data_IF_502317431507
#
_entry.id   IF_502317431507
#
_cell.length_a   1.000
_cell.length_b   1.000
_cell.length_c   1.000
_cell.angle_alpha   90.00
_cell.angle_beta   90.00
_cell.angle_gamma   90.00
#
_symmetry.space_group_name_H-M   'P 1'
#
loop_
_entity.id
_entity.type
_entity.pdbx_description
1 polymer ?
#
# COMPACT_ATOMS: atom_id res chain seq x y z
N UNK A 1 27.59 2.61 2.02
CA UNK A 1 26.37 2.73 3.03
C UNK A 1 25.55 3.39 2.26
N UNK A 2 24.19 3.61 2.11
CA UNK A 2 23.34 4.28 1.45
C UNK A 2 23.43 5.98 2.39
N UNK A 3 23.72 6.74 1.83
CA UNK A 3 24.00 8.17 2.50
C UNK A 3 22.50 8.40 3.32
N UNK A 4 22.90 9.46 4.15
CA UNK A 4 21.67 9.87 5.39
C UNK A 4 21.04 10.71 4.31
N UNK A 5 19.88 10.62 4.65
CA UNK A 5 18.74 11.51 4.26
C UNK A 5 19.10 12.64 4.70
N UNK A 6 18.55 14.23 3.90
CA UNK A 6 18.39 15.55 4.47
C UNK A 6 17.30 15.23 5.56
N UNK A 7 17.75 15.96 6.65
CA UNK A 7 16.77 15.95 7.68
C UNK A 7 15.24 16.50 7.42
N UNK A 8 13.94 15.65 7.10
CA UNK A 8 12.83 16.24 7.60
C UNK A 8 11.64 16.07 5.77
N UNK A 9 12.92 14.82 4.88
CA UNK A 9 12.78 13.94 3.85
C UNK A 9 11.70 13.14 4.01
N UNK A 10 10.43 13.23 3.72
CA UNK A 10 9.54 12.03 3.65
C UNK A 10 9.97 10.90 2.54
N UNK A 11 10.50 9.62 2.74
CA UNK A 11 10.43 9.02 1.62
C UNK A 11 9.24 7.18 1.66
N UNK A 12 8.93 7.88 0.59
CA UNK A 12 7.94 6.21 -0.03
C UNK A 12 8.19 5.48 -0.44
N UNK A 13 8.02 3.91 -0.03
CA UNK A 13 7.85 2.77 -1.40
C UNK A 13 6.91 2.03 -1.35
N UNK A 14 6.43 2.53 -2.19
CA UNK A 14 5.18 1.44 -2.42
C UNK A 14 5.28 0.27 -3.47
N UNK A 15 4.51 -0.79 -2.74
CA UNK A 15 4.75 -2.04 -3.65
C UNK A 15 3.40 -2.60 -3.64
N UNK A 16 3.07 -2.19 -5.50
CA UNK A 16 1.84 -2.53 -5.59
C UNK A 16 1.45 -4.02 -6.77
N UNK A 17 0.55 -4.88 -6.34
CA UNK A 17 0.31 -6.01 -7.12
C UNK A 17 -1.17 -6.24 -7.46
N UNK A 18 -1.19 -5.60 -9.08
CA UNK A 18 -2.51 -5.31 -9.56
C UNK A 18 -3.06 -6.67 -10.38
N UNK A 19 -3.90 -7.31 -10.29
CA UNK A 19 -4.41 -8.34 -11.13
C UNK A 19 -4.24 -8.16 -12.75
N UNK A 20 -4.65 -6.60 -12.73
CA UNK A 20 -4.03 -6.75 -14.69
C UNK A 20 -2.56 -6.90 -15.08
N UNK A 21 -1.86 -6.89 -13.68
CA UNK A 21 -0.88 -6.95 -14.24
C UNK A 21 0.01 -8.71 -13.35
N UNK A 22 -1.36 -9.37 -13.69
CA UNK A 22 -0.66 -11.21 -12.75
C UNK A 22 -0.56 -11.08 -11.66
N UNK A 23 -1.01 -10.41 -10.58
CA UNK A 23 -0.22 -10.00 -9.60
C UNK A 23 1.26 -9.78 -9.16
N UNK A 24 1.96 -9.82 -10.24
CA UNK A 24 3.37 -9.19 -10.17
C UNK A 24 3.60 -8.18 -9.28
N UNK A 25 4.30 -7.68 -8.36
CA UNK A 25 4.99 -6.86 -7.45
C UNK A 25 5.64 -5.60 -8.05
N UNK A 26 5.15 -4.60 -8.03
CA UNK A 26 6.10 -3.62 -9.03
C UNK A 26 6.67 -2.66 -7.48
N UNK A 27 7.51 -2.47 -7.51
CA UNK A 27 7.91 -1.52 -6.68
C UNK A 27 8.29 -0.30 -6.99
N UNK A 28 7.92 1.18 -6.24
CA UNK A 28 8.65 2.24 -6.64
C UNK A 28 8.67 3.16 -5.12
N UNK A 29 10.19 3.84 -5.61
CA UNK A 29 10.05 4.65 -4.64
C UNK A 29 10.62 6.35 -4.53
N UNK A 30 10.26 7.01 -4.12
CA UNK A 30 10.12 8.49 -4.22
C UNK A 30 9.84 9.24 -2.93
N UNK A 31 9.95 10.77 -3.02
CA UNK A 31 9.86 11.55 -1.60
C UNK A 31 8.37 12.56 -1.98
N UNK A 32 7.99 12.68 -1.44
CA UNK A 32 6.74 13.94 -0.70
C UNK A 32 5.33 13.72 -1.57
N UNK A 33 5.36 13.53 -3.05
CA UNK A 33 3.97 13.46 -3.46
C UNK A 33 3.10 11.74 -3.10
N UNK A 34 2.56 11.94 -2.03
CA UNK A 34 1.67 10.85 -1.47
C UNK A 34 -0.04 10.98 -2.55
N UNK A 35 0.06 12.02 -2.74
CA UNK A 35 -1.61 11.95 -2.99
C UNK A 35 -1.73 11.19 -4.57
N UNK A 36 -0.81 10.90 -5.12
CA UNK A 36 -0.69 9.73 -6.26
C UNK A 36 -1.31 8.44 -6.04
N UNK A 37 -0.77 8.09 -4.75
CA UNK A 37 -1.60 7.19 -4.15
C UNK A 37 -2.50 7.31 -2.97
N UNK A 38 -3.38 8.12 -3.29
CA UNK A 38 -4.52 8.26 -2.22
C UNK A 38 -4.15 8.16 -1.03
N UNK A 39 -2.87 8.93 -0.43
CA UNK A 39 -2.24 8.75 0.87
C UNK A 39 -2.22 10.93 1.09
N UNK A 40 -2.61 11.18 2.13
CA UNK A 40 -2.09 12.70 2.26
C UNK A 40 -1.32 12.52 3.69
N UNK A 41 -0.26 13.38 3.24
CA UNK A 41 0.79 14.10 3.86
C UNK A 41 0.09 15.29 4.86
N UNK A 42 -0.10 15.82 6.03
CA UNK A 42 -0.33 16.72 6.69
C UNK A 42 0.70 17.11 7.71
N UNK A 43 1.67 18.38 7.57
CA UNK A 43 2.42 18.44 8.57
C UNK A 43 1.78 18.75 9.73
N UNK A 44 2.50 18.19 11.04
CA UNK A 44 1.94 18.36 12.78
C UNK A 44 2.99 18.38 13.36
N UNK A 45 3.53 19.66 13.19
CA UNK A 45 4.66 20.58 14.08
C UNK A 45 6.01 19.98 13.59
N UNK A 46 6.68 18.66 14.02
CA UNK A 46 8.26 18.46 13.63
C UNK A 46 7.54 16.89 12.73
N UNK A 47 6.57 16.52 12.83
CA UNK A 47 5.90 15.27 12.32
C UNK A 47 5.18 15.14 11.05
N UNK A 48 4.83 14.45 10.46
CA UNK A 48 3.97 14.05 9.31
C UNK A 48 2.63 13.23 9.73
N UNK A 49 1.12 14.44 9.87
CA UNK A 49 0.32 12.80 9.85
C UNK A 49 -0.16 12.66 8.32
N UNK A 50 0.00 10.99 8.19
CA UNK A 50 -0.83 10.74 7.38
C UNK A 50 -2.19 9.90 7.31
N UNK A 51 -3.02 10.19 6.16
CA UNK A 51 -4.37 10.53 6.24
C UNK A 51 -4.65 9.72 4.66
N UNK A 52 -5.60 8.15 5.25
CA UNK A 52 -6.44 7.96 3.44
C UNK A 52 -6.81 8.79 2.64
N UNK A 53 -6.97 9.12 1.50
CA UNK A 53 -8.11 9.84 1.10
C UNK A 53 -9.39 8.77 0.19
N UNK A 54 -10.40 9.31 0.19
CA UNK A 54 -11.02 8.84 -0.51
C UNK A 54 -11.04 7.92 -1.76
N UNK A 55 -11.12 6.77 -2.21
CA UNK A 55 -10.64 6.21 -3.48
C UNK A 55 -12.13 6.14 -4.32
N UNK A 56 -12.75 7.38 -5.67
CA UNK A 56 -13.72 7.19 -5.82
C UNK A 56 -14.38 5.80 -6.64
N UNK A 57 -13.07 5.22 -7.61
CA UNK A 57 -13.49 3.91 -8.02
C UNK A 57 -13.19 2.68 -7.55
N UNK A 58 -12.61 2.90 -6.26
CA UNK A 58 -12.42 1.85 -5.51
C UNK A 58 -13.38 1.56 -4.13
N UNK A 59 -13.24 0.08 -3.88
CA UNK A 59 -13.70 -0.57 -2.53
C UNK A 59 -12.75 -1.11 -1.75
N UNK A 60 -13.15 -1.18 -0.44
CA UNK A 60 -14.00 -0.35 0.38
C UNK A 60 -14.31 0.84 0.16
N UNK A 61 -15.44 1.55 0.10
CA UNK A 61 -15.25 3.23 0.11
C UNK A 61 -15.30 3.62 1.21
N UNK A 62 -14.73 4.86 2.02
CA UNK A 62 -14.66 5.51 2.89
C UNK A 62 -15.25 6.90 2.62
N UNK A 63 -16.18 7.19 3.32
CA UNK A 63 -16.67 8.24 3.23
C UNK A 63 -16.01 9.72 3.81
N UNK A 64 -15.14 9.73 4.27
CA UNK A 64 -13.55 10.60 5.38
C UNK A 64 -12.49 9.89 5.27
N UNK A 65 -11.52 11.16 5.30
CA UNK A 65 -10.55 11.02 5.28
C UNK A 65 -10.45 9.81 6.27
N UNK A 66 -9.61 8.70 6.29
CA UNK A 66 -8.72 8.13 7.30
C UNK A 66 -7.55 8.38 7.74
N UNK A 67 -7.36 8.83 9.13
CA UNK A 67 -6.11 8.78 9.88
C UNK A 67 -5.41 7.47 9.98
N UNK A 68 -4.62 7.20 9.49
CA UNK A 68 -3.83 6.03 9.41
C UNK A 68 -2.45 5.70 10.73
N UNK A 69 -1.67 7.07 10.86
CA UNK A 69 -0.51 7.25 11.82
C UNK A 69 -0.23 8.64 11.88
N UNK A 70 0.83 9.48 12.78
CA UNK A 70 1.75 10.25 12.84
C UNK A 70 3.27 10.07 13.06
N UNK A 71 4.31 10.16 11.98
CA UNK A 71 5.58 10.11 11.63
C UNK A 71 6.25 10.68 12.01
N UNK A 72 6.89 10.53 13.00
CA UNK A 72 7.76 11.55 13.91
C UNK A 72 9.56 11.55 12.84
N UNK A 73 10.22 12.53 12.87
CA UNK A 73 11.74 11.91 12.37
C UNK A 73 12.17 10.50 12.87
N UNK A 74 13.01 10.27 12.38
CA UNK A 74 13.31 8.74 12.74
C UNK A 74 12.69 7.29 12.89
N UNK A 75 11.26 8.12 12.75
CA UNK A 75 10.05 7.03 12.64
C UNK A 75 9.92 6.17 11.61
N UNK A 76 8.84 5.32 10.68
CA UNK A 76 8.89 4.53 9.79
C UNK A 76 7.81 3.74 10.02
N UNK A 77 6.46 3.50 8.96
CA UNK A 77 5.31 3.42 8.94
C UNK A 77 5.05 2.27 7.98
N UNK A 78 3.96 1.38 7.74
CA UNK A 78 3.69 0.56 6.84
C UNK A 78 2.02 0.81 6.61
N UNK A 79 1.61 1.18 5.71
CA UNK A 79 0.05 0.92 5.74
C UNK A 79 -0.02 -0.31 4.39
N UNK A 80 -1.17 -1.03 4.66
CA UNK A 80 -1.87 -2.21 3.93
C UNK A 80 -2.50 -1.98 3.38
N UNK A 81 -3.45 -2.35 2.16
CA UNK A 81 -5.08 -2.10 2.02
C UNK A 81 -4.76 -2.97 0.76
N UNK A 82 -5.89 -3.45 0.61
CA UNK A 82 -6.46 -4.10 -1.19
C UNK A 82 -7.95 -3.83 -1.63
N UNK A 83 -8.41 -3.45 -2.57
CA UNK A 83 -9.45 -3.09 -3.11
C UNK A 83 -9.34 -3.63 -4.50
N UNK A 84 -11.14 -3.21 -4.35
CA UNK A 84 -12.25 -3.68 -5.78
C UNK A 84 -11.90 -2.49 -6.31
N UNK A 85 -11.60 -2.50 -7.87
CA UNK A 85 -11.72 -1.35 -8.73
C UNK A 85 -12.89 -1.87 -9.61
N UNK A 86 -13.80 -0.48 -10.14
CA UNK A 86 -14.33 -0.52 -11.77
C UNK A 86 -13.01 -0.50 -12.74
N UNK A 87 -13.46 -1.75 -13.30
CA UNK A 87 -12.70 -1.42 -14.89
C UNK A 87 -13.22 -0.46 -16.02
N UNK A 88 -14.44 -0.09 -15.54
CA UNK A 88 -15.26 0.76 -16.70
C UNK A 88 -16.11 1.10 -15.65
N UNK A 89 -16.72 2.37 -15.97
CA UNK A 89 -17.93 3.33 -14.89
C UNK A 89 -19.10 3.33 -15.93
N UNK A 90 -19.14 2.40 -17.33
CA UNK A 90 -20.24 1.85 -17.95
C UNK A 90 -21.07 1.25 -17.04
N UNK A 91 -21.92 1.60 -16.61
CA UNK A 91 -22.99 0.47 -16.28
C UNK A 91 -23.21 -0.65 -17.12
N UNK A 92 -23.06 -0.69 -18.13
CA UNK A 92 -23.53 -1.54 -19.10
C UNK A 92 -22.72 -3.39 -19.39
N UNK A 93 -21.37 -2.95 -18.81
CA UNK A 93 -19.94 -3.88 -18.92
C UNK A 93 -19.22 -3.74 -17.40
N UNK A 94 -20.60 -4.06 -16.26
CA UNK A 94 -19.13 -3.84 -14.62
C UNK A 94 -18.06 -5.00 -14.86
N UNK A 95 -17.08 -4.49 -15.32
CA UNK A 95 -15.78 -5.06 -14.85
C UNK A 95 -15.05 -4.98 -13.62
N UNK A 96 -14.76 -5.76 -12.98
CA UNK A 96 -13.77 -5.49 -11.77
C UNK A 96 -12.22 -5.90 -11.86
N UNK A 97 -11.51 -5.22 -10.96
CA UNK A 97 -9.68 -5.72 -11.00
C UNK A 97 -9.56 -5.45 -9.15
N UNK A 98 -8.84 -5.87 -8.96
CA UNK A 98 -7.93 -5.92 -7.80
C UNK A 98 -7.13 -5.38 -7.45
N UNK A 99 -6.20 -4.89 -6.42
CA UNK A 99 -5.25 -4.13 -5.99
C UNK A 99 -4.69 -4.82 -4.78
N UNK A 100 -3.64 -5.00 -4.94
CA UNK A 100 -3.08 -4.62 -3.07
C UNK A 100 -2.15 -3.93 -3.00
N UNK A 101 -1.55 -3.19 -2.14
CA UNK A 101 -1.00 -2.28 -1.93
C UNK A 101 -0.38 -2.48 -0.21
N UNK A 102 1.22 -2.48 -0.82
CA UNK A 102 1.76 -1.76 0.60
C UNK A 102 2.89 -1.09 0.71
N UNK A 103 2.34 0.35 1.17
CA UNK A 103 3.48 1.64 1.27
C UNK A 103 3.87 1.13 2.91
N UNK A 104 5.28 1.48 2.49
CA UNK A 104 6.26 2.12 3.53
C UNK A 104 6.73 3.58 3.56
N UNK A 105 6.65 3.89 4.66
CA UNK A 105 6.71 5.65 4.54
C UNK A 105 7.97 5.63 5.62
N UNK A 106 8.75 7.09 5.62
CA UNK A 106 10.35 6.96 6.70
C UNK A 106 10.11 8.28 6.50
N UNK A 107 10.32 9.13 7.53
CA UNK A 107 10.63 10.46 7.90
C UNK A 107 12.20 10.59 8.10
N UNK A 108 13.11 10.85 7.57
CA UNK A 108 14.61 11.31 7.53
C UNK A 108 15.08 9.32 7.66
N UNK A 109 14.80 8.72 7.80
CA UNK A 109 14.72 6.99 7.61
C UNK A 109 14.98 5.97 6.16
N UNK A 110 15.96 4.98 6.77
CA UNK A 110 14.97 3.78 5.66
C UNK A 110 14.17 3.00 5.86
N UNK A 111 13.94 2.78 5.02
CA UNK A 111 12.77 1.41 4.79
C UNK A 111 12.72 0.40 5.50
N UNK A 112 13.97 0.03 5.60
CA UNK A 112 14.92 -1.66 5.42
C UNK A 112 15.02 -2.47 6.72
N UNK A 113 14.02 -1.91 8.01
CA UNK A 113 14.00 -2.09 9.70
C UNK A 113 12.36 -2.24 9.57
N UNK A 114 11.81 -3.06 10.55
CA UNK A 114 10.33 -3.11 10.99
C UNK A 114 9.56 -1.78 11.15
N UNK A 115 8.72 -1.44 10.52
CA UNK A 115 7.81 -0.52 11.07
C UNK A 115 7.09 -0.15 11.99
N UNK A 116 7.56 1.01 12.54
CA UNK A 116 6.98 2.00 14.14
C UNK A 116 5.83 1.82 14.14
N UNK A 117 5.14 1.91 12.99
CA UNK A 117 3.46 2.14 12.91
C UNK A 117 3.21 1.14 11.92
N UNK A 118 2.21 0.47 11.85
CA UNK A 118 1.75 -0.96 11.15
C UNK A 118 0.32 -0.56 11.35
N UNK A 119 -0.36 -0.39 9.96
CA UNK A 119 -2.18 -0.11 10.30
C UNK A 119 -2.39 -1.40 8.68
N UNK A 120 -3.30 -2.43 8.87
CA UNK A 120 -3.39 -3.30 7.69
C UNK A 120 -4.82 -3.43 7.49
N UNK A 121 -5.73 -2.55 6.56
CA UNK A 121 -6.52 -2.32 6.11
C UNK A 121 -7.12 -3.67 5.16
N UNK A 122 -6.77 -4.57 5.13
CA UNK A 122 -6.62 -5.46 3.65
C UNK A 122 -7.73 -6.35 4.29
N UNK A 123 -8.82 -6.23 3.34
CA UNK A 123 -10.20 -7.17 3.53
C UNK A 123 -9.48 -8.55 3.18
N UNK A 124 -10.14 -9.51 3.22
CA UNK A 124 -10.23 -10.75 2.81
C UNK A 124 -11.02 -11.04 1.69
N UNK A 125 -12.22 -10.29 1.66
CA UNK A 125 -13.08 -10.74 0.36
C UNK A 125 -11.91 -10.14 -0.95
N UNK A 126 -11.22 -9.32 -0.99
CA UNK A 126 -10.48 -8.88 -2.43
C UNK A 126 -9.19 -9.24 -2.38
N UNK A 127 -9.01 -9.53 -3.38
CA UNK A 127 -7.87 -9.90 -4.32
C UNK A 127 -6.71 -10.86 -3.54
N UNK A 128 -5.59 -11.47 -3.89
CA UNK A 128 -4.87 -12.16 -3.43
C UNK A 128 -4.36 -13.48 -4.47
N UNK A 129 -3.31 -13.09 -4.81
CA UNK A 129 -2.81 -14.67 -5.16
C UNK A 129 -3.52 -15.57 -4.55
N UNK A 130 -4.94 -16.57 -4.72
CA UNK A 130 -5.20 -17.54 -5.02
C UNK A 130 -3.76 -18.93 -4.87
N UNK A 131 -3.28 -19.70 -3.01
CA UNK A 131 -2.56 -19.99 -2.88
C UNK A 131 -1.42 -20.79 -3.69
N UNK A 132 -0.76 -20.80 -3.84
CA UNK A 132 0.26 -21.65 -4.88
C UNK A 132 -0.17 -23.23 -4.48
N UNK A 133 -0.80 -23.90 -5.31
CA UNK A 133 -1.19 -25.42 -5.44
C UNK A 133 -0.22 -26.21 -4.88
N UNK A 134 -0.24 -26.42 -3.80
CA UNK A 134 0.52 -27.40 -3.29
C UNK A 134 0.79 -28.40 -4.40
N UNK A 135 2.16 -28.37 -4.80
CA UNK A 135 2.28 -29.74 -5.91
C UNK A 135 1.94 -31.12 -5.43
N UNK A 136 0.87 -31.75 -5.81
CA UNK A 136 0.71 -33.46 -5.36
C UNK A 136 2.34 -33.98 -5.48
N UNK A 137 2.80 -33.96 -4.78
CA UNK A 137 3.84 -34.60 -4.62
C UNK A 137 3.10 -36.12 -4.21
N UNK A 138 3.21 -36.76 -5.65
CA UNK A 138 2.60 -38.27 -5.88
C UNK A 138 4.28 -38.96 -5.28
N UNK A 139 4.24 -39.98 -4.44
CA UNK A 139 4.90 -40.61 -3.71
C UNK A 139 5.00 -41.83 -4.54
N UNK A 140 5.46 -42.09 -5.72
CA UNK A 140 5.63 -43.74 -5.87
C UNK A 140 6.17 -44.40 -4.97
N UNK A 141 5.83 -45.11 -4.81
CA UNK A 141 6.40 -45.95 -3.89
C UNK A 141 6.14 -47.32 -4.48
N UNK A 142 7.02 -48.37 -4.92
CA UNK A 142 6.96 -49.84 -4.92
C UNK A 142 7.86 -50.18 -5.91
#
# INVERSE_FOLDING_TARGET
MPSPLPDGEVIVHEVLAAETLGYQPRAEVWTGDTERIGLRLTPEGTAWRVERLPVIAGYPRHESPNRLFVVRQGETARYRANFRFLHTTCPCDPSWYYESWTVHIGHGRDLSAAPDHDVDHRTHLYGGSTRPRRARLRSARH
#
